data_IF_619907147278
#
_entry.id   IF_619907147278
#
_cell.length_a   1.000
_cell.length_b   1.000
_cell.length_c   1.000
_cell.angle_alpha   90.00
_cell.angle_beta   90.00
_cell.angle_gamma   90.00
#
_symmetry.space_group_name_H-M   'P 1'
#
loop_
_entity.id
_entity.type
_entity.pdbx_description
1 polymer ?
#
# COMPACT_ATOMS: atom_id res chain seq x y z
N UNK A 1 -6.92 -15.83 -23.13
CA UNK A 1 -5.38 -16.52 -21.67
C UNK A 1 -4.91 -14.78 -21.41
N UNK A 2 -5.93 -14.16 -19.94
CA UNK A 2 -5.69 -12.84 -20.34
C UNK A 2 -3.54 -13.08 -19.32
N UNK A 3 -3.12 -11.75 -19.60
CA UNK A 3 -1.52 -11.60 -19.53
C UNK A 3 -1.73 -11.30 -18.48
N UNK A 4 -1.56 -12.05 -17.03
CA UNK A 4 -1.41 -11.64 -15.79
C UNK A 4 0.32 -10.63 -15.35
N UNK A 5 -0.19 -9.39 -16.25
CA UNK A 5 1.07 -9.04 -16.04
C UNK A 5 0.95 -9.18 -14.27
N UNK A 6 2.18 -9.21 -13.34
CA UNK A 6 1.72 -9.52 -12.22
C UNK A 6 2.00 -7.82 -11.51
N UNK A 7 1.19 -6.99 -11.65
CA UNK A 7 1.55 -5.53 -10.79
C UNK A 7 2.52 -6.06 -9.64
N UNK A 8 3.58 -5.32 -9.93
CA UNK A 8 4.66 -4.94 -8.95
C UNK A 8 4.24 -4.46 -7.43
N UNK A 9 2.85 -3.95 -7.68
CA UNK A 9 2.26 -3.52 -6.11
C UNK A 9 1.32 -4.85 -6.05
N UNK A 10 0.85 -6.05 -6.22
CA UNK A 10 0.22 -6.83 -5.94
C UNK A 10 0.93 -7.81 -4.68
N UNK A 11 2.46 -8.13 -4.65
CA UNK A 11 3.37 -8.14 -4.33
C UNK A 11 3.45 -7.31 -2.79
N UNK A 12 2.95 -6.71 -2.40
CA UNK A 12 3.11 -5.79 -1.35
C UNK A 12 2.02 -6.10 -0.25
N UNK A 13 0.81 -6.43 -1.08
CA UNK A 13 -0.29 -7.25 -0.01
C UNK A 13 0.57 -8.28 0.99
N UNK A 14 0.06 -7.93 2.89
CA UNK A 14 0.38 -8.23 3.26
C UNK A 14 1.72 -7.80 3.78
N UNK A 15 2.21 -6.85 3.48
CA UNK A 15 3.93 -6.30 3.37
C UNK A 15 3.73 -5.08 4.12
N UNK A 16 4.75 -5.05 5.51
CA UNK A 16 5.04 -3.56 6.21
C UNK A 16 5.49 -2.68 5.24
N UNK A 17 4.84 -1.78 5.02
CA UNK A 17 5.33 -0.62 4.09
C UNK A 17 5.32 0.36 5.19
N UNK A 18 5.99 1.73 4.50
CA UNK A 18 5.71 3.02 4.52
C UNK A 18 5.12 3.95 3.10
N UNK A 19 3.88 4.31 3.46
CA UNK A 19 3.25 4.87 2.09
C UNK A 19 3.61 6.79 2.50
N UNK A 20 3.93 7.12 1.37
CA UNK A 20 4.19 8.37 1.11
C UNK A 20 3.18 9.04 0.39
N UNK A 21 2.37 10.16 1.05
CA UNK A 21 1.32 10.86 0.08
C UNK A 21 1.33 12.83 0.67
N UNK A 22 2.02 13.35 -0.35
CA UNK A 22 1.94 15.13 -0.43
C UNK A 22 3.22 15.04 0.77
N UNK A 23 2.41 15.80 2.31
CA UNK A 23 3.44 15.95 3.55
C UNK A 23 3.31 14.81 4.32
N UNK A 24 2.99 13.55 4.17
CA UNK A 24 2.15 12.42 5.34
C UNK A 24 2.91 11.38 4.78
N UNK A 25 3.25 10.59 5.99
CA UNK A 25 3.69 9.47 5.81
C UNK A 25 3.42 7.89 6.76
N UNK A 26 2.58 7.05 6.40
CA UNK A 26 1.99 6.26 7.15
C UNK A 26 2.68 5.24 7.17
N UNK A 27 3.19 4.23 8.34
CA UNK A 27 3.26 3.24 8.53
C UNK A 27 2.27 2.66 8.42
N UNK A 28 1.92 1.03 7.53
CA UNK A 28 0.93 0.45 7.63
C UNK A 28 0.98 -0.85 6.94
N UNK A 29 0.16 -2.12 7.09
CA UNK A 29 -0.19 -3.46 6.72
C UNK A 29 -0.45 -3.26 5.52
N UNK A 30 -0.37 -3.50 4.45
CA UNK A 30 -1.11 -3.56 3.15
C UNK A 30 -2.18 -4.73 3.21
N UNK A 31 -3.45 -4.61 2.89
CA UNK A 31 -4.36 -5.89 3.27
C UNK A 31 -5.11 -5.88 2.07
N UNK A 32 -5.32 -5.10 0.86
CA UNK A 32 -6.20 -5.31 -0.42
C UNK A 32 -5.39 -4.33 -1.24
N UNK A 33 -4.91 -4.79 -2.16
CA UNK A 33 -4.84 -3.80 -3.63
C UNK A 33 -5.83 -3.23 -4.79
N UNK A 34 -6.63 -2.76 -4.71
CA UNK A 34 -7.61 -2.40 -6.33
C UNK A 34 -6.65 -1.70 -7.30
N UNK A 35 -7.84 -1.48 -8.62
CA UNK A 35 -7.28 -1.01 -9.37
C UNK A 35 -7.16 0.66 -9.11
N UNK A 36 -7.29 1.26 -8.38
CA UNK A 36 -7.41 2.83 -8.10
C UNK A 36 -6.77 3.14 -6.44
N UNK A 37 -7.09 2.07 -5.67
CA UNK A 37 -6.58 2.16 -4.70
C UNK A 37 -5.76 1.52 -3.69
N UNK A 38 -5.02 1.36 -2.54
CA UNK A 38 -4.58 0.52 -1.55
C UNK A 38 -5.15 0.35 -0.06
N UNK A 39 -5.83 -0.26 0.24
CA UNK A 39 -6.17 -0.65 1.67
C UNK A 39 -5.53 -1.08 2.39
N UNK A 40 -5.20 -0.66 3.48
CA UNK A 40 -3.73 -1.00 4.56
C UNK A 40 -4.67 -0.87 6.38
N UNK A 41 -3.43 -1.56 7.04
CA UNK A 41 -4.09 -1.33 8.79
C UNK A 41 -2.41 -0.36 9.19
N UNK A 42 -3.20 0.70 9.81
CA UNK A 42 -2.29 1.38 10.17
C UNK A 42 -1.35 0.84 11.64
N UNK A 43 0.06 0.95 11.29
CA UNK A 43 0.53 0.05 12.34
C UNK A 43 0.91 0.97 13.96
N UNK A 44 0.36 -0.39 14.85
CA UNK A 44 0.09 0.42 15.99
C UNK A 44 -1.25 1.00 16.68
N UNK A 45 -1.75 1.43 15.69
CA UNK A 45 -3.07 2.08 16.29
C UNK A 45 -4.32 0.69 15.69
N UNK A 46 -3.53 -0.12 14.78
CA UNK A 46 -4.89 -0.87 14.05
C UNK A 46 -6.29 -0.42 13.48
N UNK A 47 -6.17 0.74 12.84
CA UNK A 47 -6.88 1.47 12.09
C UNK A 47 -6.86 1.64 10.77
N UNK A 48 -8.22 0.87 10.04
CA UNK A 48 -7.77 0.92 8.55
C UNK A 48 -7.61 1.94 8.08
N UNK A 49 -6.98 2.37 6.93
CA UNK A 49 -6.80 3.44 5.83
C UNK A 49 -7.18 2.84 4.41
N UNK A 50 -7.53 3.90 3.54
CA UNK A 50 -7.74 3.76 2.44
C UNK A 50 -6.91 4.93 1.65
N UNK A 51 -5.68 4.64 0.90
CA UNK A 51 -4.90 5.58 0.01
C UNK A 51 -5.51 5.14 -1.48
N UNK A 52 -5.46 6.86 -2.20
CA UNK A 52 -5.81 6.28 -3.46
C UNK A 52 -4.50 6.69 -4.25
N UNK A 53 -4.12 5.55 -5.35
CA UNK A 53 -3.24 5.66 -6.25
C UNK A 53 -2.83 6.69 -6.65
N UNK A 54 -3.70 7.73 -6.91
CA UNK A 54 -3.47 9.17 -8.17
C UNK A 54 -2.49 9.67 -6.75
N UNK A 55 -2.88 10.02 -5.37
CA UNK A 55 -2.43 10.50 -4.42
C UNK A 55 -0.94 10.17 -3.74
N UNK A 56 -0.56 8.75 -4.21
CA UNK A 56 0.44 8.44 -3.36
C UNK A 56 1.31 8.51 -4.12
N UNK A 57 2.51 9.58 -3.96
CA UNK A 57 4.27 9.48 -4.22
C UNK A 57 5.06 8.53 -4.45
N UNK A 58 5.11 7.95 -3.20
CA UNK A 58 5.74 6.68 -3.15
C UNK A 58 5.76 5.59 -1.69
N UNK A 59 5.66 4.91 -2.59
CA UNK A 59 5.62 3.72 -1.44
C UNK A 59 7.22 2.57 -0.57
N UNK A 60 7.49 2.88 0.02
CA UNK A 60 9.09 2.23 0.75
C UNK A 60 8.68 0.71 1.24
N UNK A 61 9.21 -0.34 0.92
CA UNK A 61 9.17 -1.15 1.37
C UNK A 61 10.59 -1.50 2.47
N UNK A 62 9.55 -2.20 4.08
CA UNK A 62 10.56 -2.09 5.03
C UNK A 62 10.81 -3.48 5.02
N UNK A 63 11.93 -4.20 4.72
CA UNK A 63 12.87 -5.46 4.90
C UNK A 63 12.80 -5.74 6.20
N UNK A 64 12.36 -6.57 6.91
CA UNK A 64 12.56 -7.08 8.46
C UNK A 64 14.20 -6.89 8.83
#
# INVERSE_FOLDING_TARGET
MSNQQSNTLDLLVNAKVVVYTGHYSYCVIISEICQTNIKAIEFGTGQARTFNLADVDYIEYILP
#
